data_IF_406778796202
#
_entry.id   IF_406778796202
#
_cell.length_a   1.000
_cell.length_b   1.000
_cell.length_c   1.000
_cell.angle_alpha   90.00
_cell.angle_beta   90.00
_cell.angle_gamma   90.00
#
_symmetry.space_group_name_H-M   'P 1'
#
loop_
_entity.id
_entity.type
_entity.pdbx_description
1 polymer ?
#
# COMPACT_ATOMS: atom_id res chain seq x y z
N UNK A 1 17.76 45.34 -56.54
CA UNK A 1 16.97 45.11 -55.82
C UNK A 1 17.02 43.67 -54.80
N UNK A 2 18.10 43.79 -53.79
CA UNK A 2 18.65 42.96 -52.94
C UNK A 2 17.23 42.42 -51.78
N UNK A 3 17.00 41.05 -51.81
CA UNK A 3 16.02 40.62 -51.13
C UNK A 3 17.30 39.67 -49.84
N UNK A 4 16.20 40.92 -48.48
CA UNK A 4 16.73 40.47 -47.30
C UNK A 4 16.68 39.28 -46.90
N UNK A 5 16.88 38.06 -46.58
CA UNK A 5 16.24 37.02 -46.07
C UNK A 5 16.29 37.25 -44.81
N UNK A 6 15.03 37.31 -44.07
CA UNK A 6 15.09 37.13 -42.55
C UNK A 6 14.99 36.23 -42.13
N UNK A 7 15.96 35.62 -41.33
CA UNK A 7 16.38 34.71 -40.24
C UNK A 7 15.54 34.85 -39.16
N UNK A 8 13.99 34.19 -38.74
CA UNK A 8 13.03 33.96 -37.80
C UNK A 8 14.05 32.95 -37.51
N UNK A 9 14.68 33.46 -35.66
CA UNK A 9 15.04 32.62 -35.03
C UNK A 9 13.78 32.39 -34.30
N UNK A 10 13.47 30.79 -34.33
CA UNK A 10 12.55 30.28 -33.47
C UNK A 10 12.37 30.12 -32.21
N UNK A 11 11.96 30.81 -31.04
CA UNK A 11 12.10 30.36 -29.62
C UNK A 11 11.31 29.24 -29.89
N UNK A 12 12.09 28.56 -29.09
CA UNK A 12 11.47 27.32 -28.47
C UNK A 12 10.69 27.70 -27.89
N UNK A 13 9.53 27.90 -27.66
CA UNK A 13 8.59 28.15 -26.49
C UNK A 13 8.75 26.67 -25.30
N UNK A 14 9.53 26.83 -24.43
CA UNK A 14 9.52 25.60 -23.36
C UNK A 14 7.36 25.23 -22.81
N UNK A 15 6.38 25.22 -23.28
CA UNK A 15 5.71 24.90 -23.14
C UNK A 15 4.98 24.45 -21.55
N UNK A 16 6.68 23.65 -20.83
CA UNK A 16 6.40 22.90 -19.66
C UNK A 16 7.04 23.69 -18.81
N UNK A 17 6.64 23.95 -17.25
CA UNK A 17 7.38 24.31 -16.80
C UNK A 17 9.01 23.26 -16.02
N UNK A 18 9.77 24.39 -15.53
CA UNK A 18 11.13 23.58 -14.78
C UNK A 18 12.16 22.70 -16.21
N UNK A 19 12.36 22.60 -17.25
CA UNK A 19 13.12 21.78 -17.86
C UNK A 19 13.87 22.51 -18.08
N UNK A 20 15.24 22.79 -16.50
CA UNK A 20 16.58 23.29 -16.27
C UNK A 20 17.22 22.16 -17.01
N UNK A 21 18.80 22.23 -16.92
CA UNK A 21 19.57 21.40 -17.68
C UNK A 21 19.62 20.27 -16.49
N UNK A 22 19.24 19.05 -16.63
CA UNK A 22 19.68 18.05 -15.29
C UNK A 22 21.40 17.95 -14.84
N UNK A 23 21.55 18.01 -13.54
CA UNK A 23 22.64 17.49 -12.95
C UNK A 23 23.70 16.42 -13.58
N UNK A 24 23.18 15.70 -14.09
CA UNK A 24 23.61 14.41 -14.75
C UNK A 24 24.09 13.53 -13.42
N UNK A 25 23.37 13.54 -12.31
CA UNK A 25 23.83 12.77 -11.05
C UNK A 25 22.53 11.99 -11.26
N UNK A 26 23.09 10.55 -10.64
CA UNK A 26 22.02 9.43 -10.98
C UNK A 26 22.43 9.13 -9.51
N UNK A 27 21.33 9.07 -9.24
CA UNK A 27 20.70 8.63 -7.30
C UNK A 27 19.24 8.45 -7.43
N UNK A 28 19.33 7.10 -6.79
CA UNK A 28 20.09 5.99 -6.00
C UNK A 28 20.75 5.29 -7.66
N UNK A 29 21.70 5.02 -7.43
CA UNK A 29 22.52 4.09 -9.04
C UNK A 29 22.44 2.46 -7.80
N UNK A 30 21.76 1.68 -8.03
CA UNK A 30 21.92 0.25 -7.66
C UNK A 30 23.50 -0.12 -8.42
N UNK A 31 24.21 -1.09 -7.44
CA UNK A 31 25.09 -1.52 -8.09
C UNK A 31 25.23 -3.12 -8.19
N UNK A 32 26.25 -3.40 -9.23
CA UNK A 32 25.65 -4.94 -9.05
C UNK A 32 25.97 -5.82 -8.52
N UNK A 33 26.61 -5.82 -6.83
CA UNK A 33 26.58 -6.49 -5.65
C UNK A 33 25.14 -6.26 -4.84
N UNK A 34 24.32 -5.42 -5.41
CA UNK A 34 23.45 -4.93 -4.76
C UNK A 34 23.42 -3.97 -3.49
N UNK A 35 24.56 -3.12 -3.54
CA UNK A 35 25.04 -2.10 -3.05
C UNK A 35 24.28 -0.60 -3.65
N UNK A 36 23.39 0.51 -2.82
CA UNK A 36 23.41 1.42 -3.24
C UNK A 36 23.97 2.47 -3.33
N UNK A 37 24.28 3.24 -3.98
CA UNK A 37 24.81 4.72 -3.87
C UNK A 37 23.91 5.88 -4.26
N UNK A 38 24.08 6.27 -3.49
CA UNK A 38 23.15 7.78 -3.23
C UNK A 38 23.92 9.09 -3.40
N UNK A 39 23.39 10.15 -4.00
CA UNK A 39 24.48 11.35 -4.86
C UNK A 39 23.67 12.21 -4.63
N UNK A 40 23.98 13.71 -4.07
CA UNK A 40 22.78 14.34 -3.46
C UNK A 40 24.55 16.37 -3.83
N UNK A 41 24.19 16.78 -5.00
CA UNK A 41 25.13 18.10 -5.01
C UNK A 41 24.83 19.30 -4.38
N UNK A 42 25.27 19.50 -3.65
CA UNK A 42 25.26 21.15 -3.06
C UNK A 42 26.29 21.17 -2.42
N UNK A 43 27.01 22.27 -3.11
CA UNK A 43 28.55 22.53 -2.43
C UNK A 43 28.37 23.91 -1.19
N UNK A 44 27.07 24.20 -1.16
CA UNK A 44 26.91 25.47 0.18
C UNK A 44 26.28 24.10 0.99
N UNK A 45 25.69 23.25 0.97
CA UNK A 45 25.64 22.65 2.31
C UNK A 45 26.33 22.21 3.86
N UNK A 46 25.95 22.51 4.62
CA UNK A 46 27.15 22.03 5.64
C UNK A 46 26.47 20.51 5.95
N UNK A 47 25.97 19.59 6.29
CA UNK A 47 25.61 18.50 6.60
C UNK A 47 24.25 18.00 5.46
N UNK A 48 25.18 16.64 5.09
CA UNK A 48 23.63 15.78 4.27
C UNK A 48 23.64 14.50 5.18
N UNK A 49 22.69 14.30 5.27
CA UNK A 49 21.96 12.67 6.08
C UNK A 49 21.27 12.31 4.76
N UNK A 50 20.93 10.79 5.04
CA UNK A 50 19.62 9.84 4.60
C UNK A 50 19.31 9.29 5.69
N UNK A 51 18.14 9.48 5.25
CA UNK A 51 16.98 8.44 6.49
C UNK A 51 16.56 7.31 5.37
N UNK A 52 16.76 6.30 5.54
CA UNK A 52 15.65 5.32 4.77
C UNK A 52 15.59 3.75 6.05
N UNK A 53 14.70 2.73 5.25
CA UNK A 53 14.11 1.80 5.81
C UNK A 53 15.59 0.59 5.72
N UNK A 54 16.24 0.71 4.55
CA UNK A 54 17.23 -0.13 4.72
C UNK A 54 18.24 0.18 5.31
N UNK A 55 18.36 1.11 6.70
CA UNK A 55 19.36 1.68 7.74
C UNK A 55 18.77 0.82 8.83
N UNK A 56 20.15 0.39 10.05
CA UNK A 56 19.40 0.21 10.95
C UNK A 56 18.78 0.88 12.07
N UNK A 57 17.50 0.53 12.15
CA UNK A 57 15.97 1.14 12.86
C UNK A 57 16.82 2.73 13.86
N UNK A 58 15.71 3.08 14.27
CA UNK A 58 16.57 3.83 15.56
C UNK A 58 15.55 3.88 16.69
N UNK A 59 15.89 4.03 17.79
CA UNK A 59 14.85 3.73 18.90
C UNK A 59 14.28 5.46 19.01
N UNK A 60 13.24 5.86 19.22
CA UNK A 60 12.83 7.47 19.80
C UNK A 60 11.54 7.13 20.29
N UNK A 61 12.25 7.37 22.07
CA UNK A 61 11.50 8.05 22.45
C UNK A 61 10.97 9.43 22.77
N UNK A 62 9.49 9.27 22.62
CA UNK A 62 8.49 10.48 22.68
C UNK A 62 7.50 10.51 24.18
N UNK A 63 7.00 11.45 24.34
CA UNK A 63 5.39 11.52 25.23
C UNK A 63 4.92 11.80 24.38
N UNK A 64 3.58 10.79 24.96
CA UNK A 64 2.32 10.71 24.24
C UNK A 64 1.15 10.48 25.70
N UNK A 65 0.42 11.53 25.72
CA UNK A 65 -0.47 11.24 26.34
C UNK A 65 -0.50 11.05 27.97
N UNK A 66 0.91 11.63 28.06
CA UNK A 66 1.52 11.79 29.77
C UNK A 66 2.19 10.37 30.21
N UNK A 67 2.60 9.40 29.04
CA UNK A 67 3.23 8.41 28.97
C UNK A 67 4.46 8.48 27.94
N UNK A 68 5.32 7.86 28.41
CA UNK A 68 6.81 6.96 27.47
C UNK A 68 6.60 6.83 26.62
N UNK A 69 6.81 6.60 25.26
CA UNK A 69 6.19 5.50 24.02
C UNK A 69 7.49 5.69 23.46
N UNK A 70 7.95 4.74 22.98
CA UNK A 70 8.84 4.42 21.99
C UNK A 70 8.73 4.52 20.72
N UNK A 71 9.15 4.85 19.74
CA UNK A 71 8.75 4.57 17.83
C UNK A 71 10.03 3.96 17.49
N UNK A 72 10.35 3.27 16.74
CA UNK A 72 11.04 2.47 15.93
C UNK A 72 11.18 3.47 14.56
N UNK A 73 12.27 4.10 14.29
CA UNK A 73 11.73 5.27 13.39
C UNK A 73 13.22 4.46 12.11
N UNK A 74 13.46 4.90 10.74
CA UNK A 74 14.21 4.51 10.40
C UNK A 74 15.46 4.75 10.22
N UNK A 75 16.46 4.50 9.83
CA UNK A 75 18.04 4.31 10.36
C UNK A 75 18.43 5.65 9.72
N UNK A 76 19.45 6.23 9.94
CA UNK A 76 19.62 7.75 8.97
C UNK A 76 21.74 7.19 9.27
N UNK A 77 22.35 7.90 8.15
CA UNK A 77 23.48 7.86 8.00
C UNK A 77 23.94 9.49 7.64
N UNK A 78 25.16 9.51 7.75
CA UNK A 78 25.42 10.67 6.98
C UNK A 78 26.04 10.59 5.70
N UNK A 79 25.91 11.61 4.66
CA UNK A 79 27.11 11.28 3.14
C UNK A 79 28.45 12.00 3.76
N UNK A 80 28.93 11.91 2.65
CA UNK A 80 30.41 12.24 2.62
C UNK A 80 31.09 13.01 1.36
N UNK A 81 31.00 14.39 1.65
CA UNK A 81 31.12 15.52 1.05
C UNK A 81 32.72 15.09 0.26
N UNK A 82 32.71 15.52 -1.04
CA UNK A 82 33.87 15.68 -2.04
C UNK A 82 33.52 16.58 -3.12
N UNK A 83 33.80 17.81 -3.24
CA UNK A 83 33.96 18.88 -4.44
C UNK A 83 32.38 19.36 -4.18
N UNK A 84 31.61 19.31 -3.51
CA UNK A 84 29.90 20.05 -3.43
C UNK A 84 29.30 18.42 -3.52
N UNK A 85 29.57 17.29 -4.05
CA UNK A 85 29.58 15.83 -4.43
C UNK A 85 29.32 15.21 -3.16
N UNK A 86 28.30 15.45 -2.33
CA UNK A 86 27.17 14.35 -0.81
C UNK A 86 27.32 12.85 -1.69
N UNK A 87 28.27 12.04 -1.09
CA UNK A 87 27.89 10.47 -1.64
C UNK A 87 28.02 9.62 -0.18
N UNK A 88 26.85 8.41 -0.25
CA UNK A 88 26.57 7.58 0.85
C UNK A 88 26.06 6.08 -0.23
N UNK A 89 26.87 5.06 0.24
CA UNK A 89 26.46 3.83 -0.44
C UNK A 89 26.52 2.80 0.92
N UNK A 90 25.11 1.96 0.76
CA UNK A 90 24.71 1.20 1.68
C UNK A 90 25.84 -0.19 1.56
N UNK A 91 25.55 -0.97 2.21
CA UNK A 91 25.50 -2.26 2.37
C UNK A 91 25.11 -3.03 1.42
N UNK A 92 25.18 -3.98 0.83
CA UNK A 92 24.04 -4.77 -0.21
C UNK A 92 22.77 -5.76 0.75
N UNK A 93 21.78 -5.12 -0.06
CA UNK A 93 20.57 -5.30 0.13
C UNK A 93 19.63 -5.97 -0.35
N UNK A 94 18.60 -6.96 -0.02
CA UNK A 94 18.35 -7.92 0.00
C UNK A 94 16.85 -7.40 -1.09
N UNK A 95 16.35 -7.98 -2.26
CA UNK A 95 15.08 -7.98 -2.96
C UNK A 95 13.89 -7.35 -1.88
N UNK A 96 13.83 -6.33 -2.29
CA UNK A 96 12.43 -5.17 -1.45
C UNK A 96 12.73 -3.85 -2.32
N UNK A 97 11.42 -3.64 -1.68
CA UNK A 97 11.11 -2.37 -1.85
C UNK A 97 11.29 -1.16 -0.63
N UNK A 98 12.08 -0.39 -1.15
CA UNK A 98 12.60 0.83 0.21
C UNK A 98 12.39 1.97 -0.25
N UNK A 99 12.10 2.83 0.87
CA UNK A 99 12.18 4.29 1.36
C UNK A 99 13.17 4.93 1.57
N UNK A 100 13.06 6.08 1.40
CA UNK A 100 14.50 7.44 1.74
C UNK A 100 13.96 8.80 1.71
N UNK A 101 14.15 9.60 2.43
CA UNK A 101 14.60 10.78 2.14
C UNK A 101 15.82 11.63 2.52
N UNK A 102 15.90 12.48 2.34
CA UNK A 102 17.30 13.27 2.61
C UNK A 102 17.24 14.58 3.81
N UNK A 103 17.94 14.37 4.38
CA UNK A 103 18.25 16.08 5.23
C UNK A 103 19.19 17.00 4.90
N UNK A 104 19.40 17.81 4.39
CA UNK A 104 20.38 18.61 4.34
C UNK A 104 20.09 20.30 5.28
N UNK A 105 20.95 20.20 5.61
CA UNK A 105 21.32 21.23 6.91
C UNK A 105 19.95 20.86 7.95
N UNK A 106 19.28 20.01 8.62
CA UNK A 106 18.35 19.62 9.25
C UNK A 106 17.16 19.40 8.16
N UNK A 107 16.81 19.80 7.09
CA UNK A 107 15.28 20.18 6.58
C UNK A 107 15.84 19.44 5.75
N UNK A 108 14.80 17.97 5.64
CA UNK A 108 14.00 17.22 5.54
C UNK A 108 13.61 17.13 3.96
N UNK A 109 14.12 16.88 2.95
CA UNK A 109 13.79 16.85 1.53
C UNK A 109 13.62 15.53 0.53
N UNK A 110 13.20 15.81 -0.53
CA UNK A 110 13.20 14.35 -1.65
C UNK A 110 14.39 14.71 -2.05
N UNK A 111 14.80 13.47 -2.75
CA UNK A 111 16.32 13.57 -3.68
C UNK A 111 15.63 14.04 -5.13
N UNK A 112 16.36 15.38 -5.43
CA UNK A 112 15.95 15.70 -6.86
C UNK A 112 16.20 14.83 -8.04
N UNK A 113 16.86 14.02 -7.72
CA UNK A 113 17.84 12.85 -8.83
C UNK A 113 16.57 11.60 -8.97
N UNK A 114 15.61 11.39 -8.15
CA UNK A 114 14.83 10.15 -7.73
C UNK A 114 13.39 10.72 -8.28
N UNK A 115 12.83 10.34 -9.41
CA UNK A 115 11.46 10.37 -9.52
C UNK A 115 10.34 9.57 -8.68
N UNK A 116 10.57 8.80 -8.56
CA UNK A 116 10.07 7.77 -8.10
C UNK A 116 9.75 7.71 -6.74
N UNK A 117 8.21 8.22 -5.91
CA UNK A 117 8.02 8.65 -5.03
C UNK A 117 6.71 7.96 -4.49
N UNK A 118 6.47 7.76 -3.04
CA UNK A 118 5.25 7.45 -2.75
C UNK A 118 4.57 8.67 -1.55
N UNK A 119 3.63 8.76 -1.55
CA UNK A 119 3.15 9.25 -0.70
C UNK A 119 2.45 7.85 0.39
N UNK A 120 2.68 8.23 1.93
CA UNK A 120 2.16 7.78 3.35
C UNK A 120 1.61 8.80 3.70
N UNK A 121 0.20 8.67 4.08
CA UNK A 121 -0.20 9.81 5.32
C UNK A 121 -0.30 10.86 4.48
N UNK A 122 0.76 11.84 5.43
CA UNK A 122 1.12 12.87 5.21
C UNK A 122 2.24 13.43 4.18
N UNK A 123 3.09 12.39 4.20
CA UNK A 123 4.32 12.55 4.21
C UNK A 123 5.10 11.47 2.93
N UNK A 124 5.64 12.37 1.85
CA UNK A 124 6.30 11.75 0.60
C UNK A 124 7.87 11.09 1.17
N UNK A 125 7.90 10.19 0.57
CA UNK A 125 9.58 9.48 0.13
C UNK A 125 9.60 9.17 -0.53
N UNK A 126 11.00 9.17 -1.78
CA UNK A 126 11.98 8.65 -2.47
C UNK A 126 11.82 7.10 -2.50
N UNK A 127 11.70 6.15 -3.42
CA UNK A 127 11.80 5.01 -3.14
C UNK A 127 12.88 4.14 -4.28
N UNK A 128 13.03 2.91 -3.83
CA UNK A 128 13.51 2.30 -4.96
C UNK A 128 13.67 0.60 -4.41
N UNK A 129 13.96 0.11 -5.67
CA UNK A 129 13.32 -1.51 -6.02
C UNK A 129 14.83 -2.12 -6.02
N UNK A 130 14.98 -3.44 -5.19
CA UNK A 130 16.52 -4.48 -5.12
C UNK A 130 15.46 -5.14 -5.57
N UNK A 131 16.07 -6.58 -6.81
CA UNK A 131 15.28 -7.34 -7.28
C UNK A 131 16.91 -8.30 -7.67
N UNK A 132 16.96 -9.30 -6.93
CA UNK A 132 18.00 -9.99 -7.59
C UNK A 132 18.12 -11.13 -8.07
N UNK A 133 16.47 -11.89 -8.45
CA UNK A 133 16.16 -12.99 -8.90
C UNK A 133 14.62 -13.31 -9.33
N UNK A 134 14.53 -13.35 -10.42
CA UNK A 134 13.01 -14.07 -10.34
C UNK A 134 12.35 -14.53 -9.26
N UNK A 135 11.05 -13.58 -8.39
CA UNK A 135 10.33 -14.24 -7.39
C UNK A 135 11.12 -13.78 -6.34
N UNK A 136 11.72 -13.00 -6.10
CA UNK A 136 12.24 -12.67 -5.13
C UNK A 136 11.13 -11.59 -4.43
N UNK A 137 11.04 -10.84 -3.23
CA UNK A 137 10.11 -10.02 -2.87
C UNK A 137 10.28 -8.42 -3.78
N UNK A 138 11.66 -8.24 -4.20
CA UNK A 138 11.40 -6.87 -5.12
C UNK A 138 11.07 -7.15 -6.34
N UNK A 139 11.35 -8.48 -6.82
CA UNK A 139 10.71 -8.82 -8.02
C UNK A 139 9.29 -8.86 -8.20
N UNK A 140 8.21 -9.35 -7.31
CA UNK A 140 6.61 -8.97 -7.16
C UNK A 140 6.45 -7.62 -6.82
N UNK A 141 7.36 -6.49 -6.66
CA UNK A 141 7.02 -4.90 -6.13
C UNK A 141 7.00 -4.03 -7.47
N UNK A 142 7.79 -4.61 -8.57
CA UNK A 142 7.80 -3.89 -9.72
C UNK A 142 7.16 -4.48 -11.41
N UNK A 143 7.40 -3.29 -12.00
CA UNK A 143 6.77 -3.89 -13.19
C UNK A 143 7.71 -4.58 -14.28
N UNK A 144 7.21 -5.98 -14.44
CA UNK A 144 8.06 -6.98 -15.07
C UNK A 144 7.43 -6.46 -16.72
N UNK A 145 8.29 -7.66 -17.21
CA UNK A 145 7.64 -8.03 -18.55
C UNK A 145 6.68 -9.06 -18.22
N UNK A 146 5.63 -8.63 -18.35
CA UNK A 146 4.53 -9.89 -17.63
C UNK A 146 3.04 -9.43 -18.44
N UNK A 147 2.18 -9.95 -18.63
CA UNK A 147 0.79 -9.05 -19.04
C UNK A 147 -0.21 -8.48 -17.74
N UNK A 148 -0.18 -7.19 -18.32
CA UNK A 148 -0.82 -6.29 -17.58
C UNK A 148 -2.35 -6.29 -17.21
N UNK A 149 -2.85 -6.27 -16.18
CA UNK A 149 -3.83 -5.25 -15.79
C UNK A 149 -4.57 -3.97 -15.96
N UNK A 150 -5.60 -3.73 -16.04
CA UNK A 150 -5.77 -2.46 -15.96
C UNK A 150 -6.08 -1.90 -14.46
N UNK A 151 -5.90 -0.34 -14.13
CA UNK A 151 -6.15 0.34 -13.10
C UNK A 151 -7.05 1.44 -13.78
N UNK A 152 -8.30 1.15 -12.69
CA UNK A 152 -9.44 2.65 -13.15
C UNK A 152 -10.00 3.14 -11.80
N UNK A 153 -9.44 4.53 -11.64
CA UNK A 153 -10.13 5.16 -10.48
C UNK A 153 -11.59 5.76 -10.74
N UNK A 154 -12.67 5.05 -10.04
CA UNK A 154 -13.81 5.17 -10.40
C UNK A 154 -14.88 5.98 -9.33
N UNK A 155 -15.79 6.84 -9.76
CA UNK A 155 -16.53 6.83 -8.29
C UNK A 155 -18.08 6.47 -8.53
N UNK A 156 -18.52 6.65 -7.51
CA UNK A 156 -19.54 5.64 -7.49
C UNK A 156 -20.69 6.16 -6.43
N UNK A 157 -21.55 5.99 -6.56
CA UNK A 157 -22.82 6.60 -5.69
C UNK A 157 -23.04 5.71 -3.99
N UNK A 158 -23.16 6.15 -3.01
CA UNK A 158 -23.15 5.30 -1.69
C UNK A 158 -24.04 5.82 -0.82
N UNK A 159 -25.43 5.51 -1.29
CA UNK A 159 -26.63 5.82 -0.89
C UNK A 159 -26.58 5.96 0.53
N UNK A 160 -26.03 4.76 1.28
CA UNK A 160 -26.08 4.86 2.85
C UNK A 160 -25.34 5.96 3.35
N UNK A 161 -24.32 6.15 2.45
CA UNK A 161 -23.64 7.89 3.56
C UNK A 161 -24.26 8.81 3.21
N UNK A 162 -24.94 8.92 1.95
CA UNK A 162 -25.82 10.19 0.75
C UNK A 162 -24.25 10.79 0.36
N UNK A 163 -23.75 10.31 -0.54
CA UNK A 163 -22.07 10.95 -0.88
C UNK A 163 -21.83 10.23 -2.08
N UNK A 164 -21.28 10.67 -3.23
CA UNK A 164 -20.37 10.03 -3.98
C UNK A 164 -19.12 10.25 -3.26
N UNK A 165 -18.20 8.12 -4.19
CA UNK A 165 -16.92 8.06 -3.31
C UNK A 165 -16.10 7.37 -4.10
N UNK A 166 -15.22 7.61 -4.36
CA UNK A 166 -14.23 6.97 -4.92
C UNK A 166 -13.22 5.96 -4.54
N UNK A 167 -13.01 4.98 -5.58
CA UNK A 167 -12.15 3.59 -5.33
C UNK A 167 -11.54 3.55 -6.34
N UNK A 168 -10.28 2.72 -6.13
CA UNK A 168 -9.18 1.66 -7.28
C UNK A 168 -9.70 0.52 -7.66
N UNK A 169 -9.99 0.49 -8.65
CA UNK A 169 -10.42 -1.18 -10.02
C UNK A 169 -9.58 -1.33 -9.90
N UNK A 170 -8.33 -2.60 -10.20
CA UNK A 170 -7.76 -3.64 -11.06
C UNK A 170 -8.54 -4.52 -11.93
N UNK A 171 -8.54 -4.83 -12.57
CA UNK A 171 -8.86 -5.84 -13.74
C UNK A 171 -8.03 -6.68 -13.85
N UNK A 172 -8.17 -8.05 -14.23
CA UNK A 172 -6.69 -8.71 -14.92
C UNK A 172 -6.40 -8.89 -15.91
N UNK A 173 -5.09 -9.82 -16.74
CA UNK A 173 -4.66 -8.98 -17.51
C UNK A 173 -5.60 -10.09 -18.53
N UNK A 174 -5.92 -9.33 -19.73
CA UNK A 174 -7.34 -9.96 -20.78
C UNK A 174 -8.49 -9.42 -20.43
N UNK A 175 -9.06 -9.17 -19.30
CA UNK A 175 -10.42 -9.06 -19.08
C UNK A 175 -11.29 -8.19 -20.11
N UNK A 176 -10.44 -7.17 -20.83
CA UNK A 176 -11.38 -6.64 -21.78
C UNK A 176 -11.54 -7.21 -22.94
N UNK A 177 -10.94 -8.43 -23.09
CA UNK A 177 -10.86 -9.20 -24.15
C UNK A 177 -12.09 -10.16 -24.06
N UNK A 178 -11.80 -10.91 -22.94
CA UNK A 178 -12.35 -12.29 -22.27
C UNK A 178 -13.84 -11.62 -21.96
N UNK A 179 -14.67 -11.07 -22.62
CA UNK A 179 -16.08 -10.85 -22.55
C UNK A 179 -17.03 -11.62 -21.70
N UNK A 180 -16.87 -12.70 -22.02
CA UNK A 180 -17.55 -13.95 -21.05
C UNK A 180 -17.19 -14.71 -19.51
N UNK A 181 -16.00 -14.45 -19.03
CA UNK A 181 -15.25 -14.67 -18.25
C UNK A 181 -15.76 -13.74 -16.95
N UNK A 182 -15.90 -14.10 -16.22
CA UNK A 182 -16.60 -13.64 -14.57
C UNK A 182 -15.45 -14.31 -13.87
N UNK A 183 -15.23 -13.17 -12.98
CA UNK A 183 -13.99 -12.95 -12.47
C UNK A 183 -14.50 -13.14 -10.92
N UNK A 184 -13.45 -13.39 -9.59
CA UNK A 184 -13.61 -13.35 -8.15
C UNK A 184 -13.67 -12.35 -7.98
N UNK A 185 -13.98 -11.57 -6.75
CA UNK A 185 -13.55 -10.45 -6.49
C UNK A 185 -12.33 -10.02 -4.83
N UNK A 186 -11.69 -9.67 -4.79
CA UNK A 186 -10.92 -9.45 -3.80
C UNK A 186 -11.47 -7.69 -3.27
N UNK A 187 -11.96 -7.31 -1.67
CA UNK A 187 -11.80 -6.77 -1.84
C UNK A 187 -10.63 -5.94 -0.72
N UNK A 188 -10.08 -5.25 -0.85
CA UNK A 188 -8.79 -4.87 -0.31
C UNK A 188 -8.45 -3.31 0.56
N UNK A 189 -8.62 -3.41 1.77
CA UNK A 189 -8.53 -2.10 2.88
C UNK A 189 -7.43 -1.63 2.79
N UNK A 190 -7.45 -0.72 3.07
CA UNK A 190 -6.00 0.37 3.35
C UNK A 190 -6.23 0.76 4.98
N UNK A 191 -4.98 1.20 5.77
CA UNK A 191 -4.58 1.64 7.02
C UNK A 191 -5.33 3.02 7.54
N UNK A 192 -5.23 3.22 8.72
CA UNK A 192 -5.76 4.68 9.00
C UNK A 192 -4.66 5.88 8.65
N UNK A 193 -5.64 6.75 7.82
CA UNK A 193 -4.79 7.68 7.22
C UNK A 193 -4.49 7.64 5.70
N UNK A 194 -4.68 6.13 5.40
CA UNK A 194 -4.53 5.62 3.74
C UNK A 194 -5.86 6.60 3.14
N UNK A 195 -5.92 6.34 1.88
CA UNK A 195 -6.98 5.98 0.83
C UNK A 195 -7.44 5.23 -0.09
N UNK A 196 -7.74 5.29 -1.33
CA UNK A 196 -7.67 4.44 -2.45
C UNK A 196 -6.98 3.99 -2.84
N UNK A 197 -5.29 4.93 -3.34
CA UNK A 197 -4.64 4.86 -3.77
C UNK A 197 -3.59 4.01 -2.97
N UNK A 198 -3.46 3.94 -1.62
CA UNK A 198 -2.32 3.33 -0.62
C UNK A 198 -2.02 1.85 -0.97
N UNK A 199 -3.46 1.07 -1.45
CA UNK A 199 -2.46 -0.53 -1.97
C UNK A 199 -2.15 -0.28 -3.21
N UNK A 200 -2.50 0.39 -4.07
CA UNK A 200 -1.78 0.61 -5.36
C UNK A 200 -0.38 0.89 -5.59
N UNK A 201 -0.13 1.81 -4.48
CA UNK A 201 0.85 3.02 -4.49
C UNK A 201 1.93 2.65 -3.66
N UNK A 202 1.82 2.54 -2.50
CA UNK A 202 2.67 2.21 -1.57
C UNK A 202 2.85 0.09 -1.26
N UNK A 203 1.60 -0.59 -1.55
CA UNK A 203 1.33 -1.47 -1.59
C UNK A 203 1.81 -2.35 -2.57
N UNK A 204 1.76 -1.54 -3.73
CA UNK A 204 2.48 -2.76 -4.84
C UNK A 204 1.35 -3.41 -5.05
N UNK A 205 0.30 -3.31 -5.11
CA UNK A 205 -0.47 -4.50 -5.36
C UNK A 205 -1.12 -5.34 -6.55
N UNK A 206 -1.11 -3.72 -7.36
CA UNK A 206 -1.24 -4.13 -9.30
C UNK A 206 -0.30 -5.40 -9.49
N UNK A 207 1.13 -4.60 -9.32
CA UNK A 207 2.27 -5.56 -9.28
C UNK A 207 2.57 -6.95 -8.95
N UNK A 208 2.46 -7.02 -7.78
CA UNK A 208 2.13 -8.31 -6.74
C UNK A 208 0.93 -8.98 -7.38
N UNK A 209 -0.05 -8.76 -8.17
CA UNK A 209 -1.20 -9.44 -8.99
C UNK A 209 -0.64 -9.79 -10.18
N UNK A 210 -0.56 -8.93 -10.65
CA UNK A 210 0.46 -9.23 -12.11
C UNK A 210 1.58 -10.28 -12.28
N UNK A 211 2.58 -10.08 -11.45
CA UNK A 211 3.82 -11.08 -11.04
C UNK A 211 2.83 -12.42 -10.67
N UNK A 212 2.15 -12.29 -9.68
CA UNK A 212 1.67 -13.99 -9.40
C UNK A 212 0.75 -14.71 -10.45
N UNK A 213 -0.27 -14.13 -10.97
CA UNK A 213 -1.01 -14.31 -12.10
C UNK A 213 -0.06 -14.87 -13.10
N UNK A 214 0.67 -14.11 -13.56
CA UNK A 214 1.17 -14.63 -15.17
C UNK A 214 2.17 -16.20 -14.63
N UNK A 215 3.05 -15.83 -13.07
CA UNK A 215 3.06 -17.18 -12.70
C UNK A 215 2.23 -18.34 -12.51
N UNK A 216 0.55 -18.01 -12.89
CA UNK A 216 0.07 -18.95 -12.23
C UNK A 216 -0.08 -20.06 -10.94
N UNK A 217 0.43 -18.60 -10.02
CA UNK A 217 0.42 -18.80 -8.76
C UNK A 217 -0.60 -18.07 -8.09
N UNK A 218 -1.39 -16.69 -8.44
CA UNK A 218 -2.53 -16.32 -8.20
C UNK A 218 -3.98 -17.00 -9.17
N UNK A 219 -5.32 -17.10 -8.80
CA UNK A 219 -6.12 -16.32 -9.91
C UNK A 219 -6.32 -15.51 -10.13
N UNK A 220 -6.52 -15.27 -11.82
CA UNK A 220 -6.99 -13.98 -12.23
C UNK A 220 -8.63 -13.36 -11.79
N UNK A 221 -8.38 -12.08 -10.70
CA UNK A 221 -9.54 -11.28 -9.92
C UNK A 221 -9.47 -10.25 -10.04
N UNK A 222 -10.64 -9.36 -9.90
CA UNK A 222 -10.61 -7.90 -9.79
C UNK A 222 -10.40 -7.73 -8.05
N UNK A 223 -9.66 -6.81 -8.27
CA UNK A 223 -8.96 -6.59 -7.05
C UNK A 223 -9.61 -4.88 -6.63
N UNK A 224 -10.76 -4.16 -5.56
CA UNK A 224 -11.35 -3.29 -5.53
C UNK A 224 -10.68 -2.77 -4.12
N UNK A 225 -10.35 -1.56 -4.25
CA UNK A 225 -9.48 -0.81 -3.25
C UNK A 225 -10.43 0.58 -3.11
N UNK A 226 -11.17 0.20 -1.81
CA UNK A 226 -12.23 1.39 -1.75
C UNK A 226 -11.65 2.25 -0.49
N UNK A 227 -12.12 3.26 -0.61
CA UNK A 227 -11.78 4.38 0.84
C UNK A 227 -12.53 3.87 1.82
N UNK A 228 -11.88 3.22 2.70
CA UNK A 228 -12.15 3.10 3.88
C UNK A 228 -12.69 4.05 4.84
N UNK A 229 -12.54 5.78 4.91
CA UNK A 229 -12.98 6.71 5.60
C UNK A 229 -13.97 7.06 5.32
N UNK A 230 -15.41 6.61 6.08
CA UNK A 230 -16.39 6.50 5.42
C UNK A 230 -16.95 7.97 5.22
N UNK A 231 -16.57 9.21 5.85
CA UNK A 231 -16.48 10.81 5.48
C UNK A 231 -15.85 11.39 4.47
N UNK A 232 -15.01 10.57 3.77
CA UNK A 232 -14.21 11.41 3.00
C UNK A 232 -14.65 10.75 1.57
N UNK A 233 -14.91 11.65 0.40
CA UNK A 233 -15.07 11.46 -0.82
C UNK A 233 -14.23 10.54 -1.56
N UNK A 234 -12.65 10.79 -1.20
CA UNK A 234 -11.76 10.42 -1.94
C UNK A 234 -10.23 10.88 -1.44
N UNK A 235 -9.12 10.27 -2.21
CA UNK A 235 -7.55 10.76 -1.91
C UNK A 235 -7.58 12.12 -1.73
N UNK A 236 -6.88 13.06 -0.88
CA UNK A 236 -6.55 14.15 -0.24
C UNK A 236 -6.10 14.63 -2.01
N UNK A 237 -6.59 15.98 -1.82
CA UNK A 237 -6.62 16.88 -3.73
C UNK A 237 -7.24 16.54 -4.52
N UNK A 238 -8.10 15.30 -4.89
CA UNK A 238 -9.25 14.84 -5.77
C UNK A 238 -10.75 15.08 -5.28
N UNK A 239 -11.04 15.80 -4.10
CA UNK A 239 -12.52 15.85 -4.02
C UNK A 239 -12.68 17.47 -3.21
N UNK A 240 -13.71 17.81 -3.23
CA UNK A 240 -13.57 19.61 -2.76
C UNK A 240 -13.76 19.13 -1.27
N UNK A 241 -12.26 20.00 -0.33
CA UNK A 241 -12.35 20.20 0.77
C UNK A 241 -11.51 19.00 0.94
N UNK A 242 -11.09 18.40 0.33
CA UNK A 242 -9.77 16.98 0.54
C UNK A 242 -8.32 17.50 0.73
N UNK A 243 -8.35 18.47 1.24
CA UNK A 243 -6.58 19.12 1.35
C UNK A 243 -5.90 18.80 2.17
N UNK A 244 -6.45 18.16 3.25
CA UNK A 244 -5.56 18.03 4.51
C UNK A 244 -5.19 16.02 4.49
N UNK A 245 -4.42 15.57 5.18
CA UNK A 245 -4.24 14.07 5.21
C UNK A 245 -5.42 13.56 6.15
N UNK A 246 -6.02 12.38 5.83
CA UNK A 246 -7.04 11.82 6.36
C UNK A 246 -6.74 11.57 8.14
N UNK A 247 -5.44 11.50 8.27
CA UNK A 247 -5.43 10.98 9.92
C UNK A 247 -5.82 12.20 11.03
N UNK A 248 -5.62 13.80 10.11
CA UNK A 248 -6.00 14.73 11.18
C UNK A 248 -7.86 14.04 12.31
N UNK A 249 -8.25 13.75 11.24
CA UNK A 249 -9.48 13.36 11.79
C UNK A 249 -10.26 12.33 11.74
N UNK A 250 -8.71 10.97 11.74
CA UNK A 250 -8.92 9.45 12.36
C UNK A 250 -9.51 9.09 13.89
N UNK A 251 -9.78 10.53 14.65
CA UNK A 251 -9.70 9.98 16.31
C UNK A 251 -11.20 9.43 16.36
N UNK A 252 -12.13 9.55 15.66
CA UNK A 252 -13.55 9.79 15.81
C UNK A 252 -14.40 8.38 14.74
N UNK A 253 -13.26 7.73 14.17
CA UNK A 253 -13.60 6.81 13.07
C UNK A 253 -14.17 5.54 14.37
N UNK A 254 -15.78 5.77 14.12
CA UNK A 254 -16.21 4.38 13.97
C UNK A 254 -16.05 3.32 12.62
N UNK A 255 -16.33 1.91 12.79
CA UNK A 255 -16.16 1.05 11.87
C UNK A 255 -17.71 1.01 10.84
N UNK A 256 -18.42 1.10 12.02
CA UNK A 256 -19.76 1.16 11.87
C UNK A 256 -20.60 1.48 10.77
N UNK A 257 -19.67 2.98 10.10
CA UNK A 257 -20.43 3.59 9.19
C UNK A 257 -19.88 2.78 7.40
N UNK A 258 -19.08 2.61 7.96
CA UNK A 258 -17.92 1.71 6.42
C UNK A 258 -18.88 0.24 6.47
N UNK A 259 -18.84 -0.68 7.49
CA UNK A 259 -19.85 -1.97 7.45
C UNK A 259 -21.02 -1.55 6.73
N UNK A 260 -22.07 -0.76 7.01
CA UNK A 260 -23.21 -0.47 6.66
C UNK A 260 -23.15 -0.06 5.17
N UNK A 261 -22.28 0.79 4.98
CA UNK A 261 -21.98 1.10 3.00
C UNK A 261 -21.43 0.27 2.32
N UNK A 262 -20.57 -0.79 2.95
CA UNK A 262 -20.06 -1.85 2.07
C UNK A 262 -20.84 -2.51 0.98
N UNK A 263 -22.39 -2.82 1.19
CA UNK A 263 -22.72 -3.20 0.30
C UNK A 263 -23.18 -2.36 -0.77
N UNK A 264 -22.64 -1.06 -0.72
CA UNK A 264 -23.18 -0.22 -1.81
C UNK A 264 -21.97 -0.80 -2.52
N UNK A 265 -20.62 -0.74 -2.46
CA UNK A 265 -19.21 -0.89 -2.71
C UNK A 265 -19.74 -2.28 -4.07
N UNK A 266 -20.47 -3.20 -3.01
CA UNK A 266 -20.50 -4.36 -3.72
C UNK A 266 -21.66 -4.45 -4.93
N UNK A 267 -22.43 -3.84 -4.90
CA UNK A 267 -23.52 -3.57 -5.56
C UNK A 267 -23.17 -3.03 -6.64
N UNK A 268 -22.33 -1.80 -6.60
CA UNK A 268 -21.26 -1.22 -7.93
C UNK A 268 -20.68 -2.13 -8.82
N UNK A 269 -20.12 -3.20 -7.59
CA UNK A 269 -18.59 -3.70 -9.17
C UNK A 269 -19.66 -4.51 -9.33
N UNK A 270 -20.82 -5.88 -8.97
CA UNK A 270 -21.55 -6.54 -9.31
C UNK A 270 -22.15 -6.02 -10.52
N UNK A 271 -22.65 -4.81 -10.45
CA UNK A 271 -23.26 -3.65 -11.74
C UNK A 271 -22.39 -3.24 -13.00
N UNK A 272 -21.46 -3.42 -12.84
CA UNK A 272 -20.19 -2.71 -13.54
C UNK A 272 -19.27 -3.18 -14.33
N UNK A 273 -19.07 -4.65 -13.22
CA UNK A 273 -17.93 -5.44 -13.53
C UNK A 273 -18.54 -7.30 -13.92
N UNK A 274 -17.83 -7.59 -14.71
CA UNK A 274 -17.88 -9.55 -14.78
C UNK A 274 -17.70 -9.84 -13.93
N UNK A 275 -18.13 -9.95 -12.69
CA UNK A 275 -17.54 -10.91 -11.28
C UNK A 275 -18.62 -12.22 -11.10
N UNK A 276 -18.10 -12.94 -10.14
CA UNK A 276 -18.67 -14.25 -9.99
C UNK A 276 -19.25 -13.84 -8.62
N UNK A 277 -21.09 -14.00 -8.61
CA UNK A 277 -21.65 -13.02 -7.22
C UNK A 277 -21.69 -13.96 -5.69
N UNK A 278 -20.75 -15.25 -5.67
CA UNK A 278 -21.50 -16.31 -4.28
C UNK A 278 -20.40 -16.12 -3.48
N UNK A 279 -20.44 -16.26 -2.34
CA UNK A 279 -19.96 -16.26 -1.55
C UNK A 279 -18.34 -16.56 -1.61
N UNK A 280 -17.84 -17.52 -2.43
CA UNK A 280 -16.82 -18.19 -2.56
C UNK A 280 -15.66 -17.72 -3.39
N UNK A 281 -16.37 -16.87 -3.98
CA UNK A 281 -15.31 -15.77 -4.96
C UNK A 281 -15.66 -14.48 -4.84
N UNK A 282 -15.84 -14.55 -3.40
CA UNK A 282 -15.64 -12.83 -2.80
C UNK A 282 -14.74 -13.58 -1.30
N UNK A 283 -13.62 -12.40 -1.40
CA UNK A 283 -12.47 -11.99 -0.74
C UNK A 283 -12.75 -10.84 0.25
N UNK A 284 -12.24 -10.59 1.27
CA UNK A 284 -12.08 -8.82 2.03
C UNK A 284 -10.75 -9.21 2.90
N UNK A 285 -9.99 -8.57 2.54
CA UNK A 285 -8.85 -8.21 3.31
C UNK A 285 -8.13 -7.06 3.27
N UNK A 286 -7.16 -6.41 4.27
CA UNK A 286 -6.61 -5.19 4.60
C UNK A 286 -5.74 -5.15 5.53
N UNK A 287 -5.13 -4.33 5.73
CA UNK A 287 -3.73 -3.91 6.60
C UNK A 287 -4.74 -2.99 8.07
N UNK A 288 -3.88 -3.34 9.15
CA UNK A 288 -4.51 -2.34 10.08
C UNK A 288 -5.69 -1.90 11.05
N UNK A 289 -6.23 -0.68 10.42
CA UNK A 289 -7.93 -0.53 10.18
C UNK A 289 -8.37 -1.40 9.43
N UNK A 290 -7.92 -1.41 8.10
CA UNK A 290 -8.24 -2.34 7.09
C UNK A 290 -8.53 -3.65 7.53
N UNK A 291 -7.66 -4.25 8.26
CA UNK A 291 -7.48 -5.51 8.71
C UNK A 291 -8.87 -5.96 9.89
N UNK A 292 -8.79 -4.38 10.95
CA UNK A 292 -10.21 -4.60 11.99
C UNK A 292 -11.71 -4.73 10.63
N UNK A 293 -11.18 -3.73 9.97
CA UNK A 293 -12.98 -3.30 8.76
C UNK A 293 -13.40 -4.74 8.63
N UNK A 294 -11.93 -5.70 8.15
CA UNK A 294 -12.54 -7.60 7.17
C UNK A 294 -12.75 -7.82 8.19
N UNK A 295 -12.53 -7.97 9.30
CA UNK A 295 -12.96 -8.86 10.61
C UNK A 295 -14.29 -8.45 10.91
N UNK A 296 -14.79 -6.81 11.08
CA UNK A 296 -16.03 -6.91 11.45
C UNK A 296 -16.92 -6.91 10.28
N UNK A 297 -16.90 -6.63 8.79
CA UNK A 297 -17.39 -6.92 7.47
C UNK A 297 -17.81 -8.43 8.13
N UNK A 298 -16.67 -9.44 8.31
CA UNK A 298 -16.89 -11.04 8.27
C UNK A 298 -17.88 -11.34 9.48
N UNK A 299 -17.46 -10.38 10.44
CA UNK A 299 -18.55 -10.87 11.44
C UNK A 299 -20.14 -10.09 11.47
N UNK A 300 -20.15 -9.13 10.79
CA UNK A 300 -21.58 -8.07 10.29
C UNK A 300 -22.50 -9.49 9.11
N UNK A 301 -21.54 -9.85 8.10
CA UNK A 301 -22.03 -10.39 6.74
C UNK A 301 -21.52 -11.85 6.98
N UNK A 302 -21.97 -12.90 7.86
CA UNK A 302 -21.41 -14.13 7.58
C UNK A 302 -20.98 -14.82 6.60
N UNK A 303 -22.39 -14.64 5.56
CA UNK A 303 -22.55 -15.19 4.52
C UNK A 303 -21.80 -14.57 3.16
N UNK A 304 -20.96 -13.35 3.66
CA UNK A 304 -20.95 -12.90 2.20
C UNK A 304 -19.45 -13.03 1.54
N UNK A 305 -18.45 -13.64 2.68
CA UNK A 305 -17.34 -13.47 1.81
C UNK A 305 -16.74 -15.02 2.47
N UNK A 306 -16.04 -15.26 1.30
CA UNK A 306 -15.54 -16.75 1.30
C UNK A 306 -14.13 -16.95 2.08
N UNK A 307 -13.35 -15.99 2.61
CA UNK A 307 -12.28 -15.59 2.25
C UNK A 307 -11.84 -14.54 3.23
N UNK A 308 -11.18 -14.45 4.65
CA UNK A 308 -11.15 -13.53 4.82
C UNK A 308 -9.53 -13.20 5.57
N UNK A 309 -9.26 -11.89 5.51
CA UNK A 309 -7.65 -11.74 5.80
C UNK A 309 -7.13 -10.79 6.76
N UNK A 310 -6.59 -10.44 7.19
CA UNK A 310 -6.68 -9.64 8.43
C UNK A 310 -4.83 -9.38 8.67
N UNK A 311 -4.78 -8.37 7.81
CA UNK A 311 -2.95 -8.00 8.20
C UNK A 311 -2.61 -6.79 9.44
N UNK A 312 -1.98 -7.55 10.42
CA UNK A 312 -1.63 -6.54 11.25
C UNK A 312 -2.90 -5.60 11.94
N UNK A 313 -4.16 -6.04 12.14
CA UNK A 313 -5.37 -5.31 12.68
C UNK A 313 -6.69 -6.59 12.60
N UNK A 314 -7.26 -6.68 13.98
CA UNK A 314 -8.02 -7.81 14.08
C UNK A 314 -9.18 -7.06 14.98
N UNK A 315 -10.16 -7.48 15.30
CA UNK A 315 -11.30 -7.22 16.10
C UNK A 315 -11.20 -8.46 17.41
N UNK A 316 -10.51 -7.94 18.26
CA UNK A 316 -10.64 -8.96 19.52
C UNK A 316 -11.87 -9.86 20.20
N UNK A 317 -11.41 -11.27 20.57
CA UNK A 317 -12.97 -12.01 20.39
C UNK A 317 -13.69 -11.56 21.96
N UNK A 318 -14.94 -11.59 22.01
CA UNK A 318 -15.36 -11.32 23.07
C UNK A 318 -15.99 -12.70 23.91
N UNK A 319 -16.36 -12.90 25.36
CA UNK A 319 -16.12 -13.87 26.13
C UNK A 319 -16.90 -15.31 25.41
N UNK A 320 -18.36 -14.75 24.97
CA UNK A 320 -19.16 -15.11 23.78
C UNK A 320 -19.59 -14.65 22.50
N UNK A 321 -18.36 -15.09 21.83
CA UNK A 321 -18.67 -14.28 20.59
C UNK A 321 -19.47 -14.81 19.14
N UNK A 322 -20.56 -14.38 19.30
CA UNK A 322 -21.62 -15.29 18.74
C UNK A 322 -21.48 -14.79 17.17
N UNK A 323 -21.30 -13.28 16.99
CA UNK A 323 -20.72 -13.02 15.50
C UNK A 323 -20.07 -13.83 14.39
N UNK A 324 -18.75 -14.31 15.90
CA UNK A 324 -17.23 -14.84 15.33
C UNK A 324 -18.25 -16.65 15.19
N UNK A 325 -18.53 -16.82 15.74
CA UNK A 325 -19.41 -18.49 15.95
C UNK A 325 -20.54 -17.89 14.60
N UNK A 326 -21.09 -17.29 14.11
CA UNK A 326 -21.63 -17.15 12.91
C UNK A 326 -20.86 -16.98 12.06
N UNK A 327 -19.78 -16.43 11.97
CA UNK A 327 -18.51 -16.32 10.74
C UNK A 327 -18.53 -17.89 10.70
N UNK A 328 -18.18 -18.69 11.31
CA UNK A 328 -17.58 -20.39 11.58
C UNK A 328 -18.53 -21.27 10.88
N UNK A 329 -19.83 -21.21 11.45
CA UNK A 329 -20.72 -21.80 11.43
C UNK A 329 -21.43 -21.47 9.34
N UNK A 330 -21.19 -20.24 9.12
CA UNK A 330 -21.04 -20.00 7.84
C UNK A 330 -20.07 -20.51 6.91
N UNK A 331 -19.29 -21.34 7.21
CA UNK A 331 -17.65 -21.79 6.89
C UNK A 331 -16.69 -21.28 5.46
N UNK A 332 -16.31 -20.55 6.37
CA UNK A 332 -15.01 -19.62 5.16
C UNK A 332 -14.26 -20.45 5.08
N UNK A 333 -13.54 -20.43 3.66
CA UNK A 333 -12.59 -21.28 2.67
C UNK A 333 -11.35 -20.80 3.73
N UNK A 334 -10.78 -19.49 4.05
CA UNK A 334 -9.85 -18.95 4.49
C UNK A 334 -10.40 -18.21 5.68
N UNK A 335 -9.61 -18.09 7.01
CA UNK A 335 -10.02 -17.22 8.14
C UNK A 335 -8.58 -17.18 7.94
N UNK A 336 -7.41 -15.77 8.08
CA UNK A 336 -6.21 -15.64 7.84
C UNK A 336 -6.07 -14.57 8.88
N UNK A 337 -5.03 -14.83 9.64
CA UNK A 337 -4.42 -13.41 10.48
C UNK A 337 -2.40 -13.47 9.83
N UNK A 338 -2.20 -11.87 9.74
CA UNK A 338 -1.00 -11.54 9.81
C UNK A 338 -0.61 -10.77 10.82
N UNK A 339 0.30 -10.84 11.10
CA UNK A 339 1.49 -9.76 12.09
C UNK A 339 2.54 -10.01 12.09
N UNK A 340 3.51 -8.67 12.29
CA UNK A 340 4.48 -8.67 12.67
C UNK A 340 5.30 -9.15 14.16
N UNK A 341 5.66 -9.49 14.80
CA UNK A 341 6.54 -10.07 16.05
C UNK A 341 6.60 -8.83 16.64
N UNK A 342 7.36 -7.90 16.56
CA UNK A 342 7.67 -6.53 17.09
C UNK A 342 6.56 -5.45 16.61
N UNK A 343 5.14 -5.75 16.21
CA UNK A 343 3.72 -4.59 15.78
C UNK A 343 2.82 -4.76 17.36
N UNK A 344 2.93 -3.78 17.19
CA UNK A 344 2.19 -3.13 18.39
C UNK A 344 0.66 -3.91 18.42
N UNK A 345 -0.01 -4.48 17.52
CA UNK A 345 -1.37 -5.33 17.76
C UNK A 345 -1.44 -6.37 17.65
N UNK A 346 0.08 -7.33 17.51
CA UNK A 346 0.43 -8.51 17.80
C UNK A 346 -0.75 -9.44 18.75
N UNK A 347 -0.38 -8.60 19.98
CA UNK A 347 -1.51 -9.34 20.93
C UNK A 347 -2.45 -9.51 20.83
N UNK A 348 -3.75 -8.63 20.30
CA UNK A 348 -4.67 -8.49 19.68
C UNK A 348 -5.27 -9.63 18.72
N UNK A 349 -3.60 -9.99 17.79
CA UNK A 349 -3.94 -11.08 16.56
C UNK A 349 -3.77 -12.14 17.56
N UNK A 350 -2.74 -12.32 18.44
CA UNK A 350 -3.07 -13.52 19.37
C UNK A 350 -4.16 -14.02 20.22
N UNK A 351 -4.60 -12.42 20.50
CA UNK A 351 -6.16 -13.16 21.73
C UNK A 351 -7.05 -13.66 20.57
N UNK A 352 -7.16 -13.37 19.23
CA UNK A 352 -7.97 -13.71 17.96
C UNK A 352 -7.44 -15.63 17.83
N UNK A 353 -6.64 -15.49 17.35
CA UNK A 353 -6.02 -17.08 17.03
C UNK A 353 -6.21 -18.00 18.31
N UNK A 354 -5.76 -17.49 19.52
CA UNK A 354 -6.30 -18.45 20.35
C UNK A 354 -7.55 -18.63 20.72
N UNK A 355 -8.27 -17.86 20.90
CA UNK A 355 -9.49 -17.95 21.00
C UNK A 355 -10.48 -18.96 19.56
N UNK A 356 -10.13 -18.93 18.55
CA UNK A 356 -10.48 -19.56 18.30
C UNK A 356 -9.82 -20.97 17.94
N UNK A 357 -8.75 -21.51 18.00
CA UNK A 357 -8.22 -22.89 18.75
C UNK A 357 -8.91 -23.27 19.63
N UNK A 358 -9.10 -22.68 20.33
CA UNK A 358 -9.88 -22.76 21.53
C UNK A 358 -11.55 -23.45 21.70
N UNK A 359 -12.25 -23.20 20.63
CA UNK A 359 -13.41 -23.05 19.83
C UNK A 359 -13.37 -24.01 18.93
N UNK A 360 -11.92 -24.87 18.18
CA UNK A 360 -11.94 -25.27 17.46
C UNK A 360 -12.17 -25.17 15.77
N UNK A 361 -12.61 -23.56 15.97
CA UNK A 361 -12.26 -22.70 14.62
C UNK A 361 -11.10 -22.69 13.77
N UNK A 362 -11.23 -23.28 12.31
CA UNK A 362 -10.38 -23.00 11.67
C UNK A 362 -9.50 -21.57 11.27
N UNK A 363 -8.88 -21.35 12.01
CA UNK A 363 -7.89 -19.85 11.57
C UNK A 363 -6.47 -20.40 11.20
N UNK A 364 -5.83 -19.47 10.49
CA UNK A 364 -4.10 -19.67 9.87
C UNK A 364 -3.73 -18.22 10.30
N UNK A 365 -2.61 -18.34 11.20
CA UNK A 365 -1.79 -17.77 11.32
C UNK A 365 -0.48 -17.65 10.99
N UNK A 366 -0.10 -15.85 10.46
CA UNK A 366 1.61 -15.82 9.61
C UNK A 366 2.20 -15.13 10.78
N UNK A 367 2.97 -15.34 11.18
CA UNK A 367 4.07 -14.05 11.94
C UNK A 367 5.15 -13.90 11.03
N UNK A 368 5.79 -12.82 10.67
CA UNK A 368 6.65 -12.49 10.05
C UNK A 368 7.67 -11.76 11.00
N UNK A 369 8.81 -10.87 10.59
CA UNK A 369 9.60 -10.48 11.43
C UNK A 369 9.26 -8.96 11.18
N UNK A 370 9.86 -8.03 12.43
CA UNK A 370 9.50 -6.35 11.93
C UNK A 370 8.25 -6.48 13.04
N UNK A 371 7.65 -5.01 12.59
CA UNK A 371 6.71 -4.42 13.37
C UNK A 371 5.26 -4.17 12.22
N UNK A 372 4.56 -2.57 12.58
CA UNK A 372 3.32 -2.23 11.72
C UNK A 372 4.42 -1.57 10.40
N UNK A 373 4.25 -2.09 9.62
CA UNK A 373 5.22 -1.77 8.43
C UNK A 373 4.44 -2.26 7.23
N UNK A 374 4.54 -1.23 6.39
CA UNK A 374 4.04 -1.27 4.74
C UNK A 374 5.23 -2.52 3.63
N UNK A 375 6.33 -2.82 4.35
CA UNK A 375 7.14 -4.03 4.11
C UNK A 375 6.17 -5.56 4.49
N UNK A 376 6.18 -5.74 5.61
CA UNK A 376 5.14 -6.88 6.04
C UNK A 376 4.00 -7.01 5.33
N UNK A 377 2.89 -5.76 4.89
CA UNK A 377 1.97 -5.87 4.18
C UNK A 377 1.93 -5.80 2.92
N UNK A 378 3.00 -5.72 2.02
CA UNK A 378 3.48 -6.32 0.72
C UNK A 378 3.37 -7.94 0.83
N UNK A 379 4.47 -8.39 1.76
CA UNK A 379 4.55 -9.87 1.57
C UNK A 379 3.11 -10.35 2.16
N UNK A 380 2.40 -10.05 3.63
CA UNK A 380 1.11 -10.48 3.40
C UNK A 380 -0.13 -10.81 2.34
N UNK A 381 -0.12 -9.15 1.56
CA UNK A 381 -0.15 -9.67 0.56
C UNK A 381 -0.15 -10.35 -0.79
N UNK A 382 0.80 -10.91 -1.12
CA UNK A 382 1.90 -11.34 -1.30
C UNK A 382 0.98 -13.06 -1.52
N UNK A 383 1.52 -13.32 0.10
CA UNK A 383 1.06 -14.96 0.15
C UNK A 383 -0.41 -15.05 -0.31
N UNK A 384 -1.06 -13.99 0.96
CA UNK A 384 -2.97 -14.16 0.76
C UNK A 384 -3.22 -14.59 -0.84
N UNK A 385 -3.04 -13.82 -1.89
CA UNK A 385 -3.18 -13.73 -2.83
C UNK A 385 -3.28 -15.27 -3.45
N UNK A 386 -2.42 -15.99 -3.21
CA UNK A 386 -2.08 -17.02 -3.61
C UNK A 386 -3.30 -17.95 -2.80
N UNK A 387 -3.33 -18.01 -2.06
CA UNK A 387 -4.53 -18.74 -1.03
C UNK A 387 -5.76 -18.57 -1.56
N UNK A 388 -6.82 -17.06 -1.88
CA UNK A 388 -7.62 -17.27 -2.38
C UNK A 388 -8.21 -17.95 -3.83
N UNK A 389 -9.49 -18.34 -4.04
CA UNK A 389 -10.14 -18.28 -5.37
C UNK A 389 -9.42 -19.84 -5.49
N UNK A 390 -9.25 -20.21 -4.93
CA UNK A 390 -8.21 -22.13 -5.52
C UNK A 390 -9.41 -22.86 -5.10
#
# INVERSE_FOLDING_TARGET
>A
MTIAASLIWGAALFAQQALGPGTGIVSPEINADNTVTFRYYNPKAVTVKISGDFLPSQKITYMADGQERVWEAPGMADLIERNGLWTYTSAPLEGELYSYTLYVDGQKMMDPSNIYQNRDIATWTNIFTISTEPGDKGWYYQANDTPHGNVAKVWYDSPTLGMQRRMTVYTPAGYEKNTKTKYPVLYLLHGSGGDEDAWSDLGRAVQILDNLIAEGKAEPMIMVMPNGVYFNQAAPGVAVNMFQPTMANSRSQSTAEVEESFPDIIKYIESNYRVKKDKNSRAVAGLSMGGRQSAALSRKYPTMFGYVGMFSGVVPPEADDKALEAVFAAKPKLYWIACGKTDGVMVNSLLLKNYCEEKGYPVSFHESEGGHIWRNWREYLTIFAQKIFK
#
